data_IF_190294060343
#
_entry.id   IF_190294060343
#
_cell.length_a   1.000
_cell.length_b   1.000
_cell.length_c   1.000
_cell.angle_alpha   90.00
_cell.angle_beta   90.00
_cell.angle_gamma   90.00
#
_symmetry.space_group_name_H-M   'P 1'
#
loop_
_entity.id
_entity.type
_entity.pdbx_description
1 polymer ?
#
# COMPACT_ATOMS: atom_id res chain seq x y z
N UNK A 1 15.11 7.47 24.21
CA UNK A 1 15.63 5.62 23.69
C UNK A 1 14.21 5.07 24.04
N UNK A 2 14.04 4.03 22.34
CA UNK A 2 13.68 2.67 22.89
C UNK A 2 14.54 1.59 22.12
N UNK A 3 13.92 0.33 22.65
CA UNK A 3 15.03 -0.55 21.84
C UNK A 3 14.86 -0.95 20.39
N UNK A 4 13.86 -0.19 19.46
CA UNK A 4 13.71 -0.44 18.19
C UNK A 4 14.75 0.30 17.46
N UNK A 5 15.12 1.85 18.51
CA UNK A 5 15.80 2.45 18.01
C UNK A 5 17.17 2.20 17.74
N UNK A 6 17.87 1.53 19.55
CA UNK A 6 18.69 0.65 20.06
C UNK A 6 19.02 -0.40 18.73
N UNK A 7 17.88 -1.17 18.65
CA UNK A 7 18.27 -2.01 17.49
C UNK A 7 18.81 -1.35 16.09
N UNK A 8 18.24 -0.60 15.61
CA UNK A 8 18.85 0.19 14.35
C UNK A 8 19.81 0.69 14.59
N UNK A 9 20.39 1.47 15.46
CA UNK A 9 21.95 1.99 15.61
C UNK A 9 22.87 1.04 15.72
N UNK A 10 22.31 0.08 16.36
CA UNK A 10 23.26 -1.29 16.62
C UNK A 10 23.87 -1.94 15.00
N UNK A 11 22.30 -2.12 14.55
CA UNK A 11 22.32 -2.71 12.88
C UNK A 11 23.32 -2.12 11.89
N UNK A 12 23.21 -1.20 12.17
CA UNK A 12 23.67 0.42 10.95
C UNK A 12 25.03 0.82 11.66
N UNK A 13 25.49 0.24 13.00
CA UNK A 13 26.44 0.69 13.39
C UNK A 13 26.81 2.19 13.25
N UNK A 14 25.89 2.91 13.76
CA UNK A 14 25.46 4.37 14.09
C UNK A 14 25.82 4.73 15.18
N UNK A 15 27.16 4.61 16.39
CA UNK A 15 28.01 4.61 17.61
C UNK A 15 29.46 5.05 16.95
N UNK A 16 30.10 5.61 18.10
CA UNK A 16 31.68 5.47 17.60
C UNK A 16 32.22 4.28 18.02
N UNK A 17 32.96 3.43 16.65
CA UNK A 17 33.55 2.46 16.75
C UNK A 17 34.88 2.12 17.36
N UNK A 18 35.37 3.61 17.40
CA UNK A 18 36.72 3.26 18.21
C UNK A 18 37.35 3.12 19.51
N UNK A 19 37.86 2.42 19.75
CA UNK A 19 38.53 1.64 21.16
C UNK A 19 37.34 1.52 21.27
N UNK A 20 36.22 0.31 21.10
CA UNK A 20 35.41 -0.42 21.82
C UNK A 20 35.85 -1.10 23.08
N UNK A 21 35.22 -1.38 24.09
CA UNK A 21 35.49 -1.99 25.22
C UNK A 21 34.21 -2.39 25.66
N UNK A 22 34.53 -3.31 26.32
CA UNK A 22 33.29 -4.20 27.54
C UNK A 22 32.88 -3.45 28.40
N UNK A 23 31.68 -3.65 29.60
CA UNK A 23 31.71 -2.70 30.97
C UNK A 23 32.91 -3.75 31.96
N UNK A 24 33.49 -4.26 31.26
CA UNK A 24 34.92 -5.24 32.11
C UNK A 24 35.67 -4.91 32.08
N UNK A 25 36.06 -3.22 30.46
CA UNK A 25 37.53 -3.18 29.76
C UNK A 25 38.23 -4.01 28.96
N UNK A 26 37.61 -5.15 28.69
CA UNK A 26 38.43 -5.54 27.85
C UNK A 26 37.87 -4.77 26.15
N UNK A 27 39.24 -5.07 25.23
CA UNK A 27 39.20 -4.44 24.12
C UNK A 27 37.76 -5.46 23.39
N UNK A 28 37.22 -4.96 22.67
CA UNK A 28 36.13 -5.28 21.85
C UNK A 28 35.85 -5.00 20.35
N UNK A 29 35.80 -5.84 19.39
CA UNK A 29 36.02 -5.30 17.62
C UNK A 29 34.63 -6.07 17.53
N UNK A 30 33.74 -5.54 16.68
CA UNK A 30 32.59 -5.74 16.24
C UNK A 30 33.34 -6.42 14.36
N UNK A 31 33.15 -7.49 13.96
CA UNK A 31 33.51 -8.14 12.69
C UNK A 31 32.29 -8.30 12.04
N UNK A 32 31.33 -8.89 12.38
CA UNK A 32 29.90 -8.65 12.03
C UNK A 32 28.64 -8.25 12.87
N UNK A 33 28.00 -7.44 12.85
CA UNK A 33 27.05 -7.30 13.93
C UNK A 33 25.30 -8.66 14.07
N UNK A 34 26.00 -9.02 13.16
CA UNK A 34 24.99 -10.30 13.25
C UNK A 34 23.68 -9.64 12.06
N UNK A 35 21.99 -10.53 12.09
CA UNK A 35 21.36 -10.13 11.13
C UNK A 35 20.09 -10.16 12.20
N UNK A 36 19.73 -9.21 11.98
CA UNK A 36 18.42 -8.65 12.63
C UNK A 36 17.14 -9.95 12.57
N UNK A 37 17.40 -10.12 13.25
CA UNK A 37 15.42 -11.20 13.93
C UNK A 37 14.61 -10.72 14.22
N UNK A 38 13.76 -11.21 13.18
CA UNK A 38 12.02 -10.81 13.77
C UNK A 38 11.41 -11.84 14.12
N UNK A 39 11.58 -12.80 14.50
CA UNK A 39 11.28 -14.07 15.07
C UNK A 39 11.55 -14.10 16.34
N UNK A 40 10.81 -15.01 17.32
CA UNK A 40 11.16 -15.22 18.62
C UNK A 40 12.76 -15.73 18.55
N UNK A 41 13.13 -15.04 20.04
CA UNK A 41 14.79 -15.53 20.02
C UNK A 41 15.80 -14.18 19.95
N UNK A 42 17.00 -13.94 20.34
CA UNK A 42 18.05 -13.18 20.62
C UNK A 42 17.27 -12.01 19.06
N UNK A 43 17.85 -10.88 19.04
CA UNK A 43 17.83 -9.70 18.28
C UNK A 43 17.88 -9.49 17.25
N UNK A 44 19.90 -10.32 17.14
CA UNK A 44 20.59 -10.55 15.96
C UNK A 44 21.34 -11.60 16.27
N UNK A 45 21.21 -12.54 15.09
CA UNK A 45 21.76 -13.98 15.01
C UNK A 45 23.32 -13.76 13.82
N UNK A 46 24.05 -14.67 14.27
CA UNK A 46 25.40 -14.70 13.26
C UNK A 46 25.73 -13.90 13.34
N UNK A 47 26.15 -13.86 14.41
CA UNK A 47 27.33 -12.13 15.03
C UNK A 47 28.67 -12.69 14.77
N UNK A 48 29.77 -11.80 14.62
CA UNK A 48 30.98 -12.10 14.86
C UNK A 48 31.74 -10.96 15.30
N UNK A 49 32.11 -11.30 16.51
CA UNK A 49 33.16 -10.16 17.31
C UNK A 49 34.55 -10.64 18.41
N UNK A 50 35.11 -10.14 18.57
CA UNK A 50 36.31 -10.21 18.88
C UNK A 50 36.23 -10.07 20.68
N UNK A 51 36.82 -10.70 21.03
CA UNK A 51 36.97 -9.86 23.16
C UNK A 51 38.24 -10.45 23.45
N UNK A 52 39.17 -9.12 23.85
CA UNK A 52 40.47 -9.57 23.50
C UNK A 52 41.21 -10.46 22.38
N UNK A 53 41.81 -11.44 22.75
CA UNK A 53 42.35 -12.13 21.38
C UNK A 53 41.38 -13.17 21.27
N UNK A 54 40.64 -13.42 21.70
CA UNK A 54 39.14 -14.57 21.83
C UNK A 54 38.62 -13.87 20.44
N UNK A 55 37.98 -14.88 19.49
CA UNK A 55 37.10 -14.67 18.68
C UNK A 55 36.17 -15.62 18.58
N UNK A 56 34.37 -14.93 18.72
CA UNK A 56 33.32 -15.32 19.17
C UNK A 56 32.20 -15.58 17.97
N UNK A 57 31.67 -16.43 17.94
CA UNK A 57 30.89 -16.50 16.92
C UNK A 57 29.05 -16.75 17.31
N UNK A 58 28.29 -15.92 17.40
CA UNK A 58 26.79 -16.16 18.07
C UNK A 58 25.52 -15.09 17.98
N UNK A 59 25.41 -14.99 18.66
CA UNK A 59 24.40 -14.24 19.10
C UNK A 59 23.94 -13.10 19.55
N UNK A 60 23.32 -12.29 19.75
CA UNK A 60 23.40 -10.84 20.39
C UNK A 60 21.85 -10.35 20.80
N UNK A 61 21.92 -9.88 21.68
CA UNK A 61 20.54 -9.51 22.68
C UNK A 61 20.61 -7.58 23.20
N UNK A 62 19.93 -7.01 22.70
CA UNK A 62 19.68 -5.40 23.20
C UNK A 62 18.71 -5.13 23.95
N UNK A 63 19.19 -4.58 25.06
CA UNK A 63 17.59 -4.02 25.99
C UNK A 63 18.21 -2.73 26.22
N UNK A 64 17.51 -1.91 26.62
CA UNK A 64 17.85 -0.35 27.70
C UNK A 64 18.45 0.07 28.60
N UNK A 65 18.16 -1.32 29.57
CA UNK A 65 18.69 -1.47 30.70
C UNK A 65 19.36 -2.94 30.86
N UNK A 66 20.59 -2.85 31.37
CA UNK A 66 21.11 -4.29 31.67
C UNK A 66 20.23 -4.89 32.56
N UNK A 67 19.49 -5.05 33.71
CA UNK A 67 18.33 -4.97 34.12
C UNK A 67 17.40 -6.05 33.65
N UNK A 68 16.81 -5.83 32.43
CA UNK A 68 15.78 -6.15 31.65
C UNK A 68 15.79 -7.55 31.09
N UNK A 69 17.30 -8.21 31.47
CA UNK A 69 17.61 -9.73 31.07
C UNK A 69 17.15 -10.70 31.81
N UNK A 70 16.55 -9.74 33.06
CA UNK A 70 16.32 -10.62 34.27
C UNK A 70 14.75 -10.92 33.86
N UNK A 71 14.56 -9.58 33.89
CA UNK A 71 12.94 -9.32 33.82
C UNK A 71 12.15 -9.90 32.50
N UNK A 72 13.19 -10.43 31.27
CA UNK A 72 12.89 -10.92 30.72
C UNK A 72 12.85 -12.49 30.56
N UNK A 73 13.82 -12.92 31.42
CA UNK A 73 13.85 -13.89 32.24
C UNK A 73 14.45 -14.98 30.73
N UNK A 74 16.03 -14.22 30.51
CA UNK A 74 16.56 -15.06 29.33
C UNK A 74 17.34 -16.32 29.62
N UNK A 75 17.73 -15.98 30.89
CA UNK A 75 18.87 -16.87 31.53
C UNK A 75 17.93 -18.56 31.26
N UNK A 76 16.34 -18.11 31.30
CA UNK A 76 15.98 -19.89 31.67
C UNK A 76 15.64 -20.14 30.68
N UNK A 77 16.03 -19.76 29.03
CA UNK A 77 15.41 -19.72 28.29
C UNK A 77 16.87 -20.21 27.07
N UNK A 78 16.50 -21.88 26.37
CA UNK A 78 17.39 -22.21 25.73
C UNK A 78 17.86 -21.20 24.53
N UNK A 79 16.79 -20.53 23.86
CA UNK A 79 17.07 -20.15 22.62
C UNK A 79 18.27 -19.14 22.76
N UNK A 80 18.23 -18.50 24.30
CA UNK A 80 19.84 -17.52 24.34
C UNK A 80 21.03 -17.78 25.38
N UNK A 81 21.16 -19.49 25.03
CA UNK A 81 22.41 -20.16 25.36
C UNK A 81 23.86 -19.88 24.82
N UNK A 82 23.79 -19.49 23.15
CA UNK A 82 24.72 -18.84 22.62
C UNK A 82 24.68 -16.88 22.24
N UNK A 83 24.04 -16.18 23.55
CA UNK A 83 24.58 -14.77 23.45
C UNK A 83 26.18 -14.91 23.63
N UNK A 84 26.97 -14.09 22.87
CA UNK A 84 28.07 -13.60 22.70
C UNK A 84 28.25 -12.54 23.14
N UNK A 85 27.24 -11.66 23.56
CA UNK A 85 27.15 -9.49 23.65
C UNK A 85 26.17 -9.83 24.22
N UNK A 86 25.83 -8.70 25.02
CA UNK A 86 24.91 -8.04 25.71
C UNK A 86 24.76 -6.51 25.54
N UNK A 87 24.27 -5.76 24.41
CA UNK A 87 24.29 -4.35 23.65
C UNK A 87 23.03 -3.71 24.97
N UNK A 88 23.32 -2.92 25.29
CA UNK A 88 22.50 -2.16 26.48
C UNK A 88 23.17 -0.91 26.53
N UNK A 89 21.57 0.04 26.51
CA UNK A 89 21.93 1.83 26.37
C UNK A 89 22.49 1.98 27.55
N UNK A 90 22.30 1.01 28.87
CA UNK A 90 22.98 1.70 30.23
C UNK A 90 22.73 0.64 31.33
N UNK A 91 23.95 0.20 31.64
CA UNK A 91 23.83 -0.43 32.67
C UNK A 91 23.67 -0.40 34.24
N UNK A 92 22.89 -0.71 34.53
CA UNK A 92 22.15 -0.43 35.58
C UNK A 92 23.11 -1.46 36.96
N UNK A 93 22.87 -2.72 36.48
CA UNK A 93 23.25 -3.98 37.35
C UNK A 93 24.06 -4.86 36.78
N UNK A 94 24.60 -5.59 37.14
CA UNK A 94 25.73 -6.39 36.04
C UNK A 94 24.93 -7.87 35.91
N UNK A 95 25.25 -7.94 34.53
CA UNK A 95 24.74 -9.33 34.16
C UNK A 95 25.93 -10.95 34.51
N UNK A 96 24.89 -11.91 34.73
CA UNK A 96 25.64 -13.05 34.69
C UNK A 96 24.87 -14.21 34.00
N UNK A 97 25.94 -15.10 33.33
CA UNK A 97 25.63 -16.08 32.85
C UNK A 97 25.09 -17.13 33.50
N UNK A 98 24.45 -18.40 33.31
CA UNK A 98 24.21 -19.54 33.66
C UNK A 98 25.71 -20.47 34.49
N UNK A 99 26.00 -19.90 34.13
CA UNK A 99 27.61 -20.49 34.90
C UNK A 99 28.37 -19.20 36.17
N UNK A 100 27.47 -18.43 35.90
CA UNK A 100 28.06 -17.43 37.38
C UNK A 100 28.98 -16.49 36.45
N UNK A 101 29.48 -16.54 35.24
CA UNK A 101 30.34 -16.04 34.76
C UNK A 101 29.60 -14.22 34.58
N UNK A 102 30.64 -13.24 34.40
CA UNK A 102 29.89 -11.85 33.88
C UNK A 102 29.79 -11.99 32.71
N UNK A 103 28.28 -11.40 32.37
CA UNK A 103 28.35 -11.82 30.85
C UNK A 103 28.94 -10.46 30.00
N UNK A 104 29.56 -10.58 28.89
CA UNK A 104 30.27 -9.21 28.39
C UNK A 104 28.96 -8.46 27.78
N UNK A 105 29.27 -7.20 27.93
CA UNK A 105 28.37 -6.42 28.24
C UNK A 105 29.24 -5.19 27.10
N UNK A 106 28.50 -4.61 26.32
CA UNK A 106 28.78 -3.37 25.64
C UNK A 106 27.74 -2.13 26.30
N UNK A 107 28.24 -1.23 26.16
CA UNK A 107 27.30 0.42 26.55
C UNK A 107 27.46 1.12 25.46
N UNK A 108 26.21 1.78 25.13
CA UNK A 108 25.88 2.53 23.68
C UNK A 108 25.61 3.78 24.38
N UNK A 109 25.48 4.61 25.44
CA UNK A 109 24.86 5.35 25.85
C UNK A 109 25.51 6.29 25.45
N UNK A 110 27.31 6.35 25.87
CA UNK A 110 28.10 7.34 25.74
C UNK A 110 28.81 7.51 23.93
N UNK A 111 28.20 6.10 23.42
CA UNK A 111 29.12 6.30 21.69
C UNK A 111 28.13 6.25 20.92
N UNK A 112 26.92 7.01 21.34
CA UNK A 112 25.75 7.59 20.11
C UNK A 112 25.86 9.02 19.77
N UNK A 113 25.89 9.32 19.01
CA UNK A 113 25.76 10.70 18.92
C UNK A 113 24.44 11.50 19.66
N UNK A 114 24.90 12.86 20.29
CA UNK A 114 23.48 13.48 20.25
C UNK A 114 22.65 13.78 18.97
N UNK A 115 23.01 14.28 17.93
CA UNK A 115 22.19 14.46 17.02
C UNK A 115 21.40 13.72 16.18
N UNK A 116 22.01 12.30 16.12
CA UNK A 116 21.18 11.64 15.73
C UNK A 116 19.92 11.16 16.69
N UNK A 117 19.97 11.22 17.74
CA UNK A 117 18.74 11.24 18.83
C UNK A 117 17.93 12.09 18.98
N UNK A 118 18.11 13.52 18.93
CA UNK A 118 17.62 14.81 18.58
C UNK A 118 16.80 14.54 17.00
N UNK A 119 17.52 14.41 16.43
CA UNK A 119 16.35 14.29 14.88
C UNK A 119 15.51 13.16 15.27
N UNK A 120 16.06 11.80 15.77
CA UNK A 120 15.21 11.04 15.73
C UNK A 120 13.56 11.47 17.18
N UNK A 121 14.04 11.96 18.02
CA UNK A 121 12.91 12.72 18.57
C UNK A 121 12.02 13.58 17.95
N UNK A 122 13.23 14.57 17.25
CA UNK A 122 12.31 15.70 16.35
C UNK A 122 11.16 15.24 15.02
N UNK A 123 11.33 13.65 14.47
CA UNK A 123 10.43 13.22 13.85
C UNK A 123 9.26 12.56 14.51
N UNK A 124 9.80 11.55 15.63
CA UNK A 124 8.88 10.92 16.60
C UNK A 124 7.65 12.09 16.84
N UNK A 125 8.29 12.98 17.51
CA UNK A 125 7.09 14.38 18.10
C UNK A 125 6.58 15.42 17.33
N UNK A 126 6.98 15.30 16.01
CA UNK A 126 6.21 15.84 15.29
C UNK A 126 4.68 15.35 14.45
N UNK A 127 3.74 16.58 14.53
CA UNK A 127 2.44 16.25 14.56
C UNK A 127 1.66 16.03 12.83
N UNK A 128 2.81 16.12 11.81
CA UNK A 128 2.73 16.73 10.62
C UNK A 128 2.90 15.66 9.53
N UNK A 129 1.97 15.17 8.71
CA UNK A 129 2.01 14.37 7.92
C UNK A 129 2.95 13.31 7.26
N UNK A 130 4.08 14.31 7.23
CA UNK A 130 5.60 13.95 6.08
C UNK A 130 6.51 14.37 7.84
N UNK A 131 6.97 13.66 8.62
CA UNK A 131 7.69 13.80 9.80
C UNK A 131 8.78 14.62 9.70
N UNK A 132 9.64 13.85 8.21
CA UNK A 132 10.68 14.24 8.24
C UNK A 132 11.14 15.38 6.98
N UNK A 133 9.66 16.49 7.31
CA UNK A 133 9.06 17.21 5.98
C UNK A 133 10.32 18.87 5.91
N UNK A 134 10.89 18.83 7.34
CA UNK A 134 12.18 20.12 7.44
C UNK A 134 13.25 19.69 7.53
N UNK A 135 13.91 18.17 6.68
CA UNK A 135 14.68 17.76 6.49
C UNK A 135 15.51 17.46 5.23
N UNK A 136 13.82 17.58 4.17
CA UNK A 136 14.16 17.27 2.93
C UNK A 136 14.50 18.14 2.02
N UNK A 137 15.40 17.76 0.94
CA UNK A 137 15.61 16.50 0.23
C UNK A 137 17.05 16.12 1.32
N UNK A 138 16.35 14.65 0.94
CA UNK A 138 18.12 14.10 2.15
C UNK A 138 18.65 12.69 0.55
N UNK A 139 17.72 11.93 0.04
CA UNK A 139 18.38 11.52 -0.71
C UNK A 139 18.69 11.63 -1.97
N UNK A 140 19.98 11.58 -2.99
CA UNK A 140 20.37 11.70 -4.03
C UNK A 140 19.31 11.53 -4.94
N UNK A 141 19.63 11.77 -6.28
CA UNK A 141 18.27 11.18 -7.08
C UNK A 141 18.15 9.53 -7.41
N UNK A 142 18.85 9.20 -7.71
CA UNK A 142 19.10 7.63 -7.47
C UNK A 142 18.63 7.22 -5.98
N UNK A 143 18.94 7.67 -5.15
CA UNK A 143 18.45 6.68 -3.81
C UNK A 143 17.22 7.01 -3.80
N UNK A 144 16.38 8.02 -4.29
CA UNK A 144 14.78 8.59 -4.32
C UNK A 144 14.43 7.88 -5.28
N UNK A 145 14.95 7.53 -6.50
CA UNK A 145 14.47 6.33 -8.14
C UNK A 145 14.52 5.08 -6.79
N UNK A 146 15.34 4.24 -6.73
CA UNK A 146 15.59 3.15 -5.90
C UNK A 146 14.35 2.78 -4.82
N UNK A 147 13.92 3.76 -3.88
CA UNK A 147 13.12 4.12 -3.12
C UNK A 147 11.76 4.42 -3.74
N UNK A 148 11.56 4.82 -5.07
CA UNK A 148 10.21 4.72 -4.96
C UNK A 148 9.74 3.54 -5.86
N UNK A 149 10.61 2.96 -6.09
CA UNK A 149 10.65 1.33 -7.27
C UNK A 149 10.16 0.67 -5.99
N UNK A 150 11.15 0.69 -4.72
CA UNK A 150 10.66 -0.16 -3.65
C UNK A 150 9.42 -0.17 -3.14
N UNK A 151 9.04 1.38 -2.80
CA UNK A 151 7.22 1.81 -2.16
C UNK A 151 6.20 1.11 -3.49
N UNK A 152 6.45 1.52 -4.83
CA UNK A 152 5.80 0.65 -5.56
C UNK A 152 5.63 -0.72 -5.71
N UNK A 153 6.65 -1.26 -5.45
CA UNK A 153 6.16 -2.20 -5.49
C UNK A 153 5.80 -2.94 -4.32
N UNK A 154 5.79 -2.94 -3.02
CA UNK A 154 5.46 -3.27 -2.39
C UNK A 154 3.60 -2.65 -2.02
N UNK A 155 3.49 -1.65 -2.46
CA UNK A 155 1.94 -1.01 -2.69
C UNK A 155 1.48 -2.13 -3.69
N UNK A 156 2.13 -2.51 -5.01
CA UNK A 156 1.37 -3.89 -6.10
C UNK A 156 1.59 -5.17 -5.02
N UNK A 157 2.05 -5.75 -4.27
CA UNK A 157 2.43 -7.02 -3.68
C UNK A 157 1.27 -6.77 -2.35
N UNK A 158 0.75 -5.84 -1.70
CA UNK A 158 -0.39 -5.68 -0.93
C UNK A 158 -1.46 -5.65 -1.49
N UNK A 159 -1.59 -4.90 -2.64
CA UNK A 159 -2.85 -4.84 -3.40
C UNK A 159 -3.39 -6.50 -3.78
N UNK A 160 -1.89 -7.06 -4.44
CA UNK A 160 -2.04 -8.61 -5.01
C UNK A 160 -2.56 -9.21 -4.03
N UNK A 161 -2.07 -9.59 -2.77
CA UNK A 161 -2.80 -10.50 -2.00
C UNK A 161 -4.03 -9.89 -1.36
N UNK A 162 -4.86 -8.85 -1.80
CA UNK A 162 -5.90 -8.94 -1.81
C UNK A 162 -6.93 -9.13 -2.90
N UNK A 163 -5.83 -9.28 -3.96
CA UNK A 163 -7.01 -9.46 -5.26
C UNK A 163 -6.87 -11.05 -5.21
N UNK A 164 -5.86 -11.86 -4.83
CA UNK A 164 -5.68 -13.04 -4.65
C UNK A 164 -6.39 -14.10 -3.98
N UNK A 165 -7.19 -12.99 -2.75
CA UNK A 165 -8.36 -13.52 -1.39
C UNK A 165 -9.55 -14.07 -2.53
N UNK A 166 -9.73 -12.55 -3.29
CA UNK A 166 -10.93 -12.18 -4.01
C UNK A 166 -10.81 -13.30 -5.20
N UNK A 167 -9.69 -14.04 -5.59
CA UNK A 167 -9.66 -15.23 -6.81
C UNK A 167 -10.16 -15.92 -6.11
N UNK A 168 -9.41 -16.71 -4.61
CA UNK A 168 -10.31 -17.89 -4.29
C UNK A 168 -11.74 -17.63 -4.05
N UNK A 169 -12.01 -16.69 -4.03
CA UNK A 169 -13.80 -16.41 -3.80
C UNK A 169 -14.08 -16.86 -5.37
N UNK A 170 -14.04 -16.25 -6.16
CA UNK A 170 -14.66 -16.76 -7.53
C UNK A 170 -15.03 -18.00 -8.09
N UNK A 171 -13.88 -19.03 -7.25
CA UNK A 171 -13.28 -19.84 -7.54
C UNK A 171 -12.40 -20.17 -8.87
N UNK A 172 -11.04 -19.17 -8.71
CA UNK A 172 -10.17 -18.92 -9.11
C UNK A 172 -10.56 -18.63 -10.93
N UNK A 173 -11.56 -18.21 -10.87
CA UNK A 173 -12.43 -16.71 -12.00
C UNK A 173 -11.61 -15.32 -12.30
N UNK A 174 -10.73 -15.04 -13.19
CA UNK A 174 -9.64 -13.56 -13.05
C UNK A 174 -10.85 -13.12 -13.70
N UNK A 175 -11.96 -13.02 -14.70
CA UNK A 175 -13.00 -11.95 -15.19
C UNK A 175 -13.72 -11.41 -14.48
N UNK A 176 -14.28 -12.65 -13.54
CA UNK A 176 -15.34 -12.43 -12.59
C UNK A 176 -14.40 -11.67 -11.56
N UNK A 177 -12.85 -11.70 -10.76
CA UNK A 177 -12.86 -10.43 -10.11
C UNK A 177 -12.16 -9.37 -10.81
N UNK A 178 -11.63 -9.25 -12.02
CA UNK A 178 -11.83 -8.04 -12.62
C UNK A 178 -12.98 -7.27 -12.71
N UNK A 179 -14.03 -7.63 -12.91
CA UNK A 179 -15.51 -7.48 -13.13
C UNK A 179 -15.71 -7.08 -11.71
N UNK A 180 -15.78 -7.73 -10.66
CA UNK A 180 -15.60 -6.82 -9.21
C UNK A 180 -15.28 -5.65 -8.95
N UNK A 181 -13.79 -5.69 -9.22
CA UNK A 181 -12.58 -4.66 -8.76
C UNK A 181 -12.65 -3.56 -10.28
N UNK A 182 -13.39 -3.37 -11.18
CA UNK A 182 -13.82 -2.29 -12.23
C UNK A 182 -15.00 -2.13 -11.76
N UNK A 183 -16.16 -2.42 -11.31
CA UNK A 183 -17.25 -2.16 -10.66
C UNK A 183 -16.72 -1.09 -9.58
N UNK A 184 -16.49 -1.50 -8.54
CA UNK A 184 -15.84 -0.99 -7.30
C UNK A 184 -15.27 0.23 -7.35
N UNK A 185 -14.63 0.29 -8.36
CA UNK A 185 -13.44 1.45 -8.78
C UNK A 185 -14.96 2.13 -9.48
N UNK A 186 -15.45 2.15 -9.99
CA UNK A 186 -16.46 3.18 -10.65
C UNK A 186 -17.28 3.56 -9.62
N UNK A 187 -17.84 3.12 -8.51
CA UNK A 187 -18.05 3.37 -7.28
C UNK A 187 -17.17 4.71 -6.37
N UNK A 188 -16.52 4.75 -7.27
CA UNK A 188 -14.77 5.81 -6.41
C UNK A 188 -15.13 5.32 -5.05
N UNK A 189 -14.30 6.67 -3.96
CA UNK A 189 -14.55 5.70 -2.64
C UNK A 189 -15.68 5.50 -1.98
N UNK A 190 -16.74 6.20 -2.46
CA UNK A 190 -17.89 6.74 -1.55
C UNK A 190 -19.03 5.44 -1.81
N UNK A 191 -19.04 5.06 -2.55
CA UNK A 191 -20.17 4.37 -3.45
C UNK A 191 -19.08 2.51 -3.91
N UNK A 192 -17.35 2.68 -3.74
CA UNK A 192 -17.34 1.61 -3.83
C UNK A 192 -17.26 -0.07 -3.41
N UNK A 193 -17.99 0.22 -2.35
CA UNK A 193 -18.83 -1.17 -1.65
C UNK A 193 -20.12 -1.66 -2.03
N UNK A 194 -21.17 -0.22 -2.69
CA UNK A 194 -22.00 -0.87 -3.06
C UNK A 194 -21.86 -1.55 -4.66
N UNK A 195 -21.22 -0.71 -5.67
CA UNK A 195 -20.61 -1.43 -6.77
C UNK A 195 -20.14 -2.74 -6.61
N UNK A 196 -19.33 -2.77 -5.99
CA UNK A 196 -18.65 -4.23 -5.82
C UNK A 196 -19.74 -5.31 -5.52
N UNK A 197 -20.52 -4.76 -4.31
CA UNK A 197 -21.80 -5.71 -4.14
C UNK A 197 -22.77 -5.64 -5.23
N UNK A 198 -23.06 -4.58 -6.38
CA UNK A 198 -23.67 -4.75 -7.83
C UNK A 198 -23.48 -5.70 -8.30
N UNK A 199 -21.77 -6.11 -8.48
CA UNK A 199 -21.14 -6.59 -9.42
C UNK A 199 -20.98 -8.01 -8.78
N UNK A 200 -21.15 -8.08 -8.09
CA UNK A 200 -20.89 -9.61 -7.14
C UNK A 200 -22.47 -10.30 -7.43
N UNK A 201 -23.72 -9.36 -7.62
CA UNK A 201 -24.92 -9.85 -7.22
C UNK A 201 -25.18 -9.99 -8.82
N UNK A 202 -24.55 -9.80 -9.99
CA UNK A 202 -24.95 -10.14 -11.26
C UNK A 202 -23.87 -10.81 -12.05
N UNK A 203 -24.00 -12.23 -12.49
CA UNK A 203 -23.08 -13.13 -13.24
C UNK A 203 -22.62 -12.76 -14.52
N UNK A 204 -21.61 -12.59 -14.76
CA UNK A 204 -20.96 -12.07 -16.19
C UNK A 204 -22.04 -13.12 -17.46
N UNK A 205 -22.10 -13.81 -17.32
CA UNK A 205 -23.17 -15.28 -18.05
C UNK A 205 -24.52 -14.13 -18.47
N UNK A 206 -25.00 -13.45 -17.35
CA UNK A 206 -25.95 -12.82 -17.58
C UNK A 206 -25.75 -11.32 -18.11
N UNK A 207 -24.27 -10.40 -18.08
CA UNK A 207 -24.17 -9.60 -18.65
C UNK A 207 -23.64 -9.65 -19.81
N UNK A 208 -23.24 -10.55 -20.35
CA UNK A 208 -22.94 -11.12 -21.70
C UNK A 208 -24.10 -11.47 -22.22
N UNK A 209 -25.26 -11.78 -21.80
CA UNK A 209 -26.63 -12.08 -22.48
C UNK A 209 -27.41 -11.18 -23.37
N UNK A 210 -26.95 -10.21 -22.23
CA UNK A 210 -27.60 -8.21 -22.37
C UNK A 210 -26.68 -7.16 -22.84
N UNK A 211 -25.26 -8.09 -23.39
CA UNK A 211 -24.43 -7.38 -24.11
C UNK A 211 -24.61 -6.08 -24.69
N UNK A 212 -25.22 -6.51 -26.03
CA UNK A 212 -25.75 -5.70 -26.74
C UNK A 212 -27.06 -4.91 -26.76
N UNK A 213 -27.48 -5.00 -25.97
CA UNK A 213 -28.71 -4.21 -24.90
C UNK A 213 -28.68 -3.17 -23.99
N UNK A 214 -27.91 -1.86 -24.42
CA UNK A 214 -27.65 -0.75 -23.11
C UNK A 214 -28.68 -0.75 -22.39
N UNK A 215 -29.88 -0.35 -22.25
CA UNK A 215 -30.69 -0.35 -21.83
C UNK A 215 -31.48 -1.36 -20.71
N UNK A 216 -30.97 -2.72 -20.89
CA UNK A 216 -30.50 -4.23 -20.42
C UNK A 216 -30.06 -3.90 -19.37
N UNK A 217 -28.55 -3.69 -19.69
CA UNK A 217 -27.30 -3.20 -19.08
C UNK A 217 -27.72 -2.21 -17.78
N UNK A 218 -28.07 -1.60 -18.40
CA UNK A 218 -28.39 -0.23 -17.21
C UNK A 218 -29.71 -0.42 -16.57
N UNK A 219 -30.73 -1.18 -16.68
CA UNK A 219 -31.37 -1.71 -16.02
C UNK A 219 -31.07 -2.69 -14.91
N UNK A 220 -30.00 -3.84 -15.03
CA UNK A 220 -29.53 -4.47 -14.44
C UNK A 220 -28.87 -3.96 -13.04
N UNK A 221 -28.00 -3.14 -14.13
CA UNK A 221 -27.00 -2.04 -12.54
C UNK A 221 -28.17 -1.35 -11.94
N UNK A 222 -28.83 -0.01 -12.21
CA UNK A 222 -29.59 0.87 -11.91
C UNK A 222 -30.44 -0.36 -10.37
N UNK A 223 -31.48 -1.27 -11.31
CA UNK A 223 -32.30 -2.36 -10.24
C UNK A 223 -31.45 -2.64 -9.36
N UNK A 224 -30.23 -3.68 -9.02
CA UNK A 224 -29.78 -4.10 -8.51
C UNK A 224 -28.87 -3.01 -7.30
N UNK A 225 -28.74 -1.79 -7.73
CA UNK A 225 -28.41 -0.74 -7.11
C UNK A 225 -29.22 -0.31 -6.14
N UNK A 226 -30.08 -0.82 -6.50
CA UNK A 226 -31.83 -0.24 -5.25
C UNK A 226 -32.31 1.44 -5.79
N UNK A 227 -32.01 1.48 -7.27
CA UNK A 227 -32.02 2.66 -7.68
C UNK A 227 -33.67 3.35 -8.86
N UNK A 228 -34.07 2.10 -8.72
CA UNK A 228 -35.28 1.59 -9.55
C UNK A 228 -36.80 1.57 -8.77
N UNK A 229 -36.48 1.54 -7.34
CA UNK A 229 -37.62 1.25 -6.94
C UNK A 229 -38.50 2.66 -6.51
N UNK A 230 -38.15 4.12 -6.95
CA UNK A 230 -39.16 5.25 -6.72
C UNK A 230 -40.18 5.31 -8.00
N UNK A 231 -40.86 6.48 -7.37
CA UNK A 231 -41.96 7.02 -8.24
C UNK A 231 -41.06 7.77 -9.37
N UNK A 232 -41.40 7.21 -10.65
CA UNK A 232 -40.86 8.27 -11.63
C UNK A 232 -41.80 8.92 -12.68
N UNK A 233 -41.20 10.05 -13.52
CA UNK A 233 -42.67 10.40 -14.29
C UNK A 233 -41.76 10.63 -15.29
N UNK A 234 -40.62 10.14 -15.83
CA UNK A 234 -39.92 10.08 -17.16
C UNK A 234 -40.30 9.15 -17.76
N UNK A 235 -39.87 9.04 -18.73
CA UNK A 235 -40.70 7.38 -19.54
C UNK A 235 -39.00 7.11 -19.81
N UNK A 236 -37.94 6.88 -19.46
CA UNK A 236 -36.84 6.52 -19.57
C UNK A 236 -36.31 5.43 -18.07
N UNK A 237 -36.51 6.55 -16.77
CA UNK A 237 -36.84 5.77 -15.49
C UNK A 237 -38.34 4.61 -15.88
N UNK A 238 -39.08 4.80 -16.02
CA UNK A 238 -40.26 3.58 -16.50
C UNK A 238 -39.81 2.94 -16.92
N UNK A 239 -38.83 2.92 -18.04
CA UNK A 239 -38.94 1.80 -19.01
C UNK A 239 -37.77 0.99 -18.37
N UNK A 240 -36.53 1.80 -17.41
CA UNK A 240 -35.45 1.03 -17.03
C UNK A 240 -36.44 0.14 -15.79
N UNK A 241 -37.33 0.37 -15.16
CA UNK A 241 -38.28 -0.14 -14.46
C UNK A 241 -39.12 -1.54 -14.76
N UNK A 242 -39.38 -1.48 -15.99
CA UNK A 242 -40.14 -2.27 -16.69
C UNK A 242 -39.08 -3.71 -17.25
N UNK A 243 -38.28 -3.14 -17.66
CA UNK A 243 -36.96 -3.77 -17.84
C UNK A 243 -36.32 -4.68 -16.78
N UNK A 244 -36.43 -4.10 -15.60
CA UNK A 244 -35.49 -4.62 -14.75
C UNK A 244 -36.46 -5.64 -13.71
N UNK A 245 -38.05 -5.18 -13.74
CA UNK A 245 -38.78 -6.23 -13.39
C UNK A 245 -38.99 -7.78 -14.01
N UNK A 246 -38.69 -7.39 -15.41
CA UNK A 246 -38.19 -8.60 -16.29
C UNK A 246 -37.44 -9.48 -16.02
N UNK A 247 -36.13 -8.78 -16.23
CA UNK A 247 -34.37 -9.66 -15.82
C UNK A 247 -34.54 -9.85 -14.18
N UNK A 248 -34.86 -8.98 -13.40
CA UNK A 248 -35.33 -9.84 -11.60
C UNK A 248 -35.84 -10.98 -11.88
N UNK A 249 -37.22 -11.46 -12.42
CA UNK A 249 -38.04 -12.24 -12.07
C UNK A 249 -37.37 -13.46 -13.27
N UNK A 250 -36.43 -13.39 -14.31
CA UNK A 250 -36.10 -13.95 -14.79
C UNK A 250 -35.09 -14.45 -14.39
N UNK A 251 -34.19 -13.87 -13.81
CA UNK A 251 -32.92 -14.39 -13.01
C UNK A 251 -32.65 -14.74 -11.82
N UNK A 252 -34.05 -14.27 -10.78
CA UNK A 252 -34.21 -14.48 -9.34
C UNK A 252 -33.02 -13.60 -8.86
N UNK A 253 -32.95 -12.00 -9.70
CA UNK A 253 -31.95 -11.12 -8.88
C UNK A 253 -32.91 -10.74 -7.62
N UNK A 254 -31.87 -10.69 -6.43
CA UNK A 254 -32.31 -9.58 -5.47
C UNK A 254 -31.29 -8.23 -5.53
N UNK A 255 -31.96 -6.79 -5.19
CA UNK A 255 -31.21 -5.49 -4.95
C UNK A 255 -30.51 -5.80 -3.70
N UNK A 256 -29.29 -5.32 -3.48
CA UNK A 256 -27.74 -5.42 -2.51
C UNK A 256 -28.69 -4.53 -1.43
N UNK A 257 -28.34 -4.89 0.01
CA UNK A 257 -28.94 -4.11 0.95
C UNK A 257 -28.01 -2.97 1.34
N UNK A 258 -28.02 -2.28 0.35
CA UNK A 258 -26.95 -1.06 0.61
C UNK A 258 -27.40 0.14 -0.45
N UNK A 259 -27.50 1.50 0.71
CA UNK A 259 -28.14 2.22 -0.22
C UNK A 259 -26.83 2.84 -1.13
N UNK A 260 -27.39 3.91 -2.27
CA UNK A 260 -26.06 4.21 -2.86
C UNK A 260 -26.24 6.23 -1.92
N UNK A 261 -25.16 6.63 -2.09
CA UNK A 261 -24.85 7.66 -1.26
C UNK A 261 -24.73 8.75 -2.26
N UNK A 262 -25.36 9.86 -1.83
CA UNK A 262 -25.10 10.71 -3.04
C UNK A 262 -24.79 12.32 -2.52
N UNK A 263 -24.45 12.51 -1.15
CA UNK A 263 -23.97 13.59 -0.29
C UNK A 263 -22.39 13.88 -0.42
N UNK A 264 -22.25 14.72 -0.58
CA UNK A 264 -20.69 15.63 -0.50
C UNK A 264 -19.72 14.95 -1.84
N UNK A 265 -20.51 14.58 -3.43
CA UNK A 265 -20.03 13.99 -3.73
C UNK A 265 -20.46 15.31 -5.28
N UNK A 266 -19.45 15.55 -5.89
CA UNK A 266 -19.79 16.22 -7.18
C UNK A 266 -20.33 15.52 -8.24
N UNK A 267 -21.69 15.54 -9.02
CA UNK A 267 -22.70 15.48 -10.03
C UNK A 267 -22.29 14.05 -10.53
N UNK A 268 -21.08 14.69 -11.47
CA UNK A 268 -20.36 13.89 -12.37
C UNK A 268 -19.76 12.56 -11.83
N UNK A 269 -19.66 12.23 -10.78
CA UNK A 269 -19.52 10.83 -9.83
C UNK A 269 -20.59 10.60 -8.68
N UNK A 270 -21.90 11.01 -9.19
CA UNK A 270 -23.13 10.12 -8.84
C UNK A 270 -23.22 8.90 -9.48
N UNK A 271 -23.96 7.94 -8.17
CA UNK A 271 -23.66 6.67 -8.89
C UNK A 271 -24.77 6.34 -9.74
N UNK A 272 -25.73 7.08 -10.10
CA UNK A 272 -26.37 6.63 -11.69
C UNK A 272 -25.88 7.37 -12.28
N UNK A 273 -25.01 8.27 -12.59
CA UNK A 273 -23.96 8.41 -13.81
C UNK A 273 -22.94 7.68 -13.57
N UNK A 274 -22.33 7.33 -12.42
CA UNK A 274 -21.05 5.79 -12.96
C UNK A 274 -21.23 4.62 -13.14
N UNK A 275 -22.59 4.56 -12.93
CA UNK A 275 -23.57 2.97 -13.02
C UNK A 275 -23.91 3.33 -14.59
N UNK A 276 -24.00 4.06 -15.61
CA UNK A 276 -24.29 3.82 -16.95
C UNK A 276 -23.35 4.34 -17.69
N UNK A 277 -22.34 5.27 -16.89
CA UNK A 277 -21.43 4.88 -17.66
C UNK A 277 -20.40 3.06 -17.74
N UNK A 278 -20.60 2.79 -16.49
CA UNK A 278 -19.98 1.07 -16.23
C UNK A 278 -21.33 0.58 -17.39
N UNK A 279 -22.70 0.23 -17.34
CA UNK A 279 -23.14 0.04 -18.49
C UNK A 279 -23.14 0.22 -19.86
N UNK A 280 -22.43 1.71 -20.44
CA UNK A 280 -22.15 1.69 -21.45
C UNK A 280 -20.67 0.72 -21.46
N UNK A 281 -19.91 0.77 -20.74
CA UNK A 281 -18.41 0.22 -20.57
C UNK A 281 -18.63 -1.39 -21.14
N UNK A 282 -19.79 -1.83 -20.47
CA UNK A 282 -20.12 -3.52 -20.43
C UNK A 282 -20.57 -3.65 -22.17
N UNK A 283 -21.07 -2.80 -22.20
CA UNK A 283 -22.19 -2.80 -23.97
C UNK A 283 -20.71 -2.67 -24.96
N UNK A 284 -19.71 -2.71 -24.59
CA UNK A 284 -18.74 -2.59 -25.75
C UNK A 284 -17.91 -3.83 -25.35
N UNK A 285 -17.27 -4.03 -24.05
CA UNK A 285 -16.37 -5.03 -23.71
C UNK A 285 -16.92 -6.18 -23.75
N UNK A 286 -16.12 -7.53 -23.86
CA UNK A 286 -16.79 -9.43 -23.64
C UNK A 286 -15.83 -9.42 -21.92
N UNK A 287 -14.40 -9.69 -22.25
CA UNK A 287 -13.72 -10.09 -21.54
C UNK A 287 -12.31 -8.66 -21.00
N UNK A 288 -12.67 -8.03 -19.98
CA UNK A 288 -11.84 -7.37 -19.78
C UNK A 288 -10.51 -8.11 -19.67
N UNK A 289 -10.15 -8.58 -18.39
CA UNK A 289 -9.07 -9.25 -17.90
C UNK A 289 -8.31 -9.96 -18.97
N UNK A 290 -8.82 -10.56 -20.31
CA UNK A 290 -8.41 -10.84 -21.21
C UNK A 290 -7.61 -10.07 -22.12
N UNK A 291 -8.00 -8.73 -22.29
CA UNK A 291 -8.26 -7.50 -23.18
C UNK A 291 -6.92 -7.21 -22.39
N UNK A 292 -6.98 -6.95 -20.88
CA UNK A 292 -5.89 -6.38 -20.49
C UNK A 292 -4.69 -7.53 -20.53
N UNK A 293 -4.95 -8.66 -20.96
CA UNK A 293 -3.58 -9.70 -20.63
C UNK A 293 -2.87 -9.33 -21.79
N UNK A 294 -3.51 -9.35 -22.94
CA UNK A 294 -3.85 -9.39 -24.29
C UNK A 294 -2.67 -7.84 -25.26
N UNK A 295 -3.35 -6.74 -24.55
CA UNK A 295 -2.85 -5.33 -24.63
C UNK A 295 -1.59 -4.93 -24.22
N UNK A 296 -0.96 -4.39 -25.58
CA UNK A 296 0.42 -4.09 -25.53
C UNK A 296 1.26 -2.80 -24.42
N UNK A 297 0.11 -1.62 -24.97
CA UNK A 297 0.43 -0.48 -24.25
C UNK A 297 -1.07 -0.03 -23.30
N UNK A 298 -0.52 0.77 -22.46
CA UNK A 298 -1.79 1.65 -21.38
C UNK A 298 -2.42 2.39 -22.27
N UNK A 299 -2.33 3.13 -23.18
CA UNK A 299 -3.31 4.01 -24.00
C UNK A 299 -4.58 3.40 -24.34
N UNK A 300 -4.00 1.74 -25.26
CA UNK A 300 -5.17 1.50 -25.79
C UNK A 300 -6.44 0.94 -25.05
N UNK A 301 -5.71 0.63 -23.34
CA UNK A 301 -6.90 0.25 -22.26
C UNK A 301 -7.30 1.47 -22.01
N UNK A 302 -6.71 2.88 -22.35
CA UNK A 302 -7.49 4.08 -21.78
C UNK A 302 -8.56 3.90 -22.75
N UNK A 303 -8.16 4.06 -23.76
CA UNK A 303 -9.50 4.64 -25.13
C UNK A 303 -10.22 3.60 -25.13
N UNK A 304 -10.12 2.37 -24.72
CA UNK A 304 -11.46 1.42 -24.42
C UNK A 304 -12.62 2.05 -23.44
N UNK A 305 -11.99 2.12 -22.12
CA UNK A 305 -12.37 2.97 -21.04
C UNK A 305 -12.98 4.44 -21.17
N UNK A 306 -13.21 5.14 -22.84
CA UNK A 306 -13.37 6.42 -22.63
C UNK A 306 -14.94 6.21 -23.24
N UNK A 307 -15.53 5.63 -22.12
CA UNK A 307 -16.99 5.59 -22.65
C UNK A 307 -18.00 6.51 -22.40
N UNK A 308 -19.14 6.98 -23.34
CA UNK A 308 -20.05 8.23 -23.00
C UNK A 308 -21.21 7.06 -22.37
N UNK A 309 -22.45 7.46 -21.45
CA UNK A 309 -23.62 7.36 -20.76
C UNK A 309 -24.29 7.34 -22.32
N UNK A 310 -25.10 6.78 -21.83
CA UNK A 310 -26.75 7.06 -22.56
C UNK A 310 -27.53 8.65 -22.70
N UNK A 311 -27.64 8.85 -23.82
CA UNK A 311 -28.27 10.30 -23.89
C UNK A 311 -29.07 10.85 -22.74
N UNK A 312 -30.02 10.22 -22.58
CA UNK A 312 -30.70 10.67 -21.13
C UNK A 312 -29.74 11.22 -19.97
N UNK A 313 -28.88 10.38 -19.68
CA UNK A 313 -27.68 10.97 -18.80
C UNK A 313 -27.15 12.48 -19.14
N UNK A 314 -27.34 12.39 -20.27
CA UNK A 314 -26.87 13.87 -21.09
C UNK A 314 -27.16 15.00 -20.39
N UNK A 315 -28.96 15.22 -20.20
CA UNK A 315 -29.47 15.90 -19.29
C UNK A 315 -29.53 15.47 -18.07
N UNK A 316 -29.24 14.69 -17.21
CA UNK A 316 -29.62 14.43 -15.98
C UNK A 316 -28.57 13.45 -14.99
N UNK A 317 -28.47 14.20 -13.46
CA UNK A 317 -27.80 13.34 -13.12
C UNK A 317 -28.06 12.37 -12.15
N UNK A 318 -29.77 12.62 -11.66
CA UNK A 318 -30.67 11.89 -11.13
C UNK A 318 -32.07 12.23 -11.96
N UNK A 319 -32.73 10.69 -11.68
CA UNK A 319 -33.81 10.60 -12.53
C UNK A 319 -34.53 11.38 -12.23
N UNK A 320 -35.46 12.02 -13.51
CA UNK A 320 -36.69 13.46 -13.17
C UNK A 320 -36.19 14.69 -12.58
N UNK A 321 -35.04 14.53 -12.83
CA UNK A 321 -33.86 15.70 -12.42
C UNK A 321 -33.31 16.93 -13.61
N UNK A 322 -34.08 17.28 -14.40
CA UNK A 322 -33.43 17.82 -15.64
C UNK A 322 -32.53 18.59 -15.27
N UNK A 323 -31.36 18.61 -16.60
CA UNK A 323 -30.50 19.93 -16.00
C UNK A 323 -29.91 20.80 -17.56
N UNK A 324 -29.06 21.38 -17.78
CA UNK A 324 -28.06 21.77 -19.10
C UNK A 324 -27.60 20.70 -19.26
N UNK A 325 -28.19 20.20 -20.67
CA UNK A 325 -27.11 19.09 -21.63
C UNK A 325 -25.42 19.38 -21.27
N UNK A 326 -25.01 18.27 -21.03
CA UNK A 326 -23.39 17.93 -20.19
C UNK A 326 -23.36 16.63 -20.85
N UNK A 327 -22.47 15.94 -21.95
CA UNK A 327 -22.01 15.01 -21.92
C UNK A 327 -21.37 14.40 -20.89
N UNK A 328 -21.80 12.97 -20.68
CA UNK A 328 -21.40 12.30 -19.50
C UNK A 328 -20.19 11.32 -20.08
N UNK A 329 -19.58 11.64 -20.38
CA UNK A 329 -17.76 11.45 -20.71
C UNK A 329 -17.54 10.40 -19.23
N UNK A 330 -16.71 9.23 -19.75
CA UNK A 330 -15.62 8.82 -18.56
C UNK A 330 -14.47 9.90 -18.88
N UNK A 331 -14.42 10.67 -18.04
CA UNK A 331 -13.44 11.66 -18.03
C UNK A 331 -11.36 11.07 -18.29
N UNK A 332 -10.47 11.29 -18.78
CA UNK A 332 -9.57 10.62 -18.83
C UNK A 332 -8.95 10.30 -17.35
N UNK A 333 -9.08 11.26 -16.40
CA UNK A 333 -8.65 11.50 -15.18
C UNK A 333 -8.84 10.04 -14.36
N UNK A 334 -10.64 9.47 -14.40
CA UNK A 334 -11.18 8.82 -14.16
C UNK A 334 -10.44 7.41 -14.52
N UNK A 335 -10.39 7.42 -16.36
CA UNK A 335 -9.68 6.44 -16.55
C UNK A 335 -8.67 5.91 -16.59
N UNK A 336 -7.93 7.15 -15.87
CA UNK A 336 -6.75 7.23 -15.14
C UNK A 336 -5.90 6.07 -14.16
N UNK A 337 -7.73 6.79 -12.91
CA UNK A 337 -7.35 5.93 -11.40
C UNK A 337 -7.96 4.82 -11.64
N UNK A 338 -8.31 4.21 -12.55
CA UNK A 338 -9.11 2.74 -13.41
C UNK A 338 -7.78 1.59 -13.69
N UNK A 339 -6.95 2.55 -14.79
CA UNK A 339 -5.61 2.02 -14.90
C UNK A 339 -4.59 1.66 -13.58
N UNK A 340 -4.56 2.78 -12.49
CA UNK A 340 -3.47 2.43 -11.47
C UNK A 340 -4.34 1.48 -10.66
N UNK A 341 -5.41 1.72 -10.21
CA UNK A 341 -6.05 1.20 -9.11
C UNK A 341 -6.85 -0.57 -9.63
N UNK A 342 -7.35 -1.07 -10.38
CA UNK A 342 -7.71 -1.56 -10.75
C UNK A 342 -7.09 -2.56 -11.74
N UNK A 343 -6.18 -1.94 -13.29
CA UNK A 343 -5.72 -2.82 -14.75
C UNK A 343 -4.20 -3.53 -13.75
N UNK A 344 -3.74 -2.46 -13.43
CA UNK A 344 -2.37 -2.86 -13.05
C UNK A 344 -1.70 -3.07 -11.84
N UNK A 345 -2.59 -3.36 -10.87
CA UNK A 345 -2.35 -4.10 -9.42
C UNK A 345 -3.49 -5.49 -10.37
N UNK A 346 -4.26 -5.79 -11.12
CA UNK A 346 -4.59 -7.08 -11.21
C UNK A 346 -3.70 -7.51 -12.23
N UNK A 347 -3.25 -7.01 -13.43
CA UNK A 347 -2.02 -7.64 -14.33
C UNK A 347 -0.59 -7.61 -13.07
N UNK A 348 -0.46 -7.62 -12.37
CA UNK A 348 0.80 -7.53 -11.23
C UNK A 348 0.41 -9.11 -10.88
N UNK A 349 -0.95 -8.93 -9.97
CA UNK A 349 -1.41 -10.49 -9.32
C UNK A 349 -1.47 -11.35 -10.21
N UNK A 350 -1.69 -10.94 -11.13
CA UNK A 350 -1.40 -12.23 -12.25
C UNK A 350 -0.53 -12.63 -12.37
N UNK A 351 0.58 -11.94 -12.81
CA UNK A 351 1.66 -12.17 -12.66
C UNK A 351 2.63 -12.95 -12.09
N UNK A 352 1.94 -12.60 -10.52
CA UNK A 352 2.39 -13.33 -9.43
C UNK A 352 2.20 -14.98 -9.69
N UNK A 353 0.47 -14.93 -9.48
CA UNK A 353 -0.25 -16.06 -8.95
C UNK A 353 0.36 -17.47 -10.47
N UNK A 354 0.64 -16.68 -11.65
CA UNK A 354 0.92 -17.37 -12.73
C UNK A 354 2.68 -17.70 -12.74
N UNK A 355 3.22 -17.61 -12.12
CA UNK A 355 4.74 -16.92 -12.36
C UNK A 355 5.50 -16.28 -13.55
N UNK A 356 4.59 -15.30 -14.75
CA UNK A 356 4.62 -14.75 -15.21
C UNK A 356 5.50 -13.27 -15.71
N UNK A 357 6.74 -13.54 -15.23
CA UNK A 357 7.37 -11.83 -15.39
C UNK A 357 7.02 -11.01 -16.32
N UNK A 358 6.76 -10.86 -17.10
CA UNK A 358 6.31 -10.41 -18.19
C UNK A 358 5.03 -9.52 -18.05
N UNK A 359 4.23 -10.00 -17.10
CA UNK A 359 2.83 -9.57 -16.84
C UNK A 359 3.45 -8.29 -15.56
N UNK A 360 4.32 -8.37 -14.40
CA UNK A 360 4.26 -7.89 -13.54
C UNK A 360 5.08 -6.68 -14.55
N UNK A 361 6.32 -6.96 -15.24
CA UNK A 361 7.25 -5.84 -15.70
C UNK A 361 6.10 -5.19 -16.59
N UNK A 362 5.75 -5.58 -16.83
CA UNK A 362 4.45 -4.34 -18.18
C UNK A 362 3.66 -3.78 -16.85
N UNK A 363 2.90 -4.21 -15.52
CA UNK A 363 2.15 -3.63 -14.95
C UNK A 363 3.27 -2.70 -13.89
N UNK A 364 4.21 -3.10 -14.02
CA UNK A 364 5.39 -1.42 -13.51
C UNK A 364 5.47 -0.48 -14.74
N UNK A 365 6.10 -0.76 -16.27
CA UNK A 365 6.19 -0.04 -17.10
C UNK A 365 4.79 0.85 -17.28
N UNK A 366 3.71 0.28 -17.24
CA UNK A 366 2.54 1.16 -16.66
C UNK A 366 2.36 2.06 -15.56
N UNK A 367 3.16 1.92 -15.34
CA UNK A 367 2.67 3.21 -14.20
C UNK A 367 4.04 3.98 -14.82
N UNK A 368 5.03 4.10 -15.12
CA UNK A 368 5.87 5.10 -15.61
C UNK A 368 5.05 5.73 -16.76
N UNK A 369 4.49 4.87 -17.35
CA UNK A 369 3.86 5.52 -19.15
C UNK A 369 3.02 6.63 -18.47
N UNK A 370 2.00 6.17 -17.31
CA UNK A 370 0.94 7.04 -17.03
C UNK A 370 1.54 8.35 -16.33
N UNK A 371 0.48 9.27 -16.35
CA UNK A 371 1.03 10.83 -15.97
C UNK A 371 0.61 10.69 -14.22
N UNK A 372 1.37 11.30 -13.36
CA UNK A 372 1.18 11.64 -12.16
C UNK A 372 -0.28 11.53 -11.76
N UNK A 373 -0.30 10.84 -10.43
CA UNK A 373 -1.65 11.50 -9.53
C UNK A 373 -1.53 12.94 -8.71
N UNK A 374 -2.63 13.63 -8.94
CA UNK A 374 -2.44 14.90 -8.21
C UNK A 374 -3.59 14.55 -7.11
N UNK A 375 -3.05 15.11 -5.66
CA UNK A 375 -3.85 14.99 -4.68
C UNK A 375 -3.22 15.76 -3.83
N UNK A 376 -3.90 15.94 -2.57
CA UNK A 376 -3.49 16.82 -1.49
C UNK A 376 -2.14 15.85 -0.75
N UNK A 377 -2.05 14.47 -0.84
CA UNK A 377 -0.31 14.06 -0.94
C UNK A 377 0.32 14.29 -1.29
N UNK A 378 0.24 14.40 -2.86
CA UNK A 378 1.62 14.49 -3.77
C UNK A 378 1.89 15.98 -3.81
N UNK A 379 0.61 16.86 -3.83
CA UNK A 379 1.33 18.32 -3.54
C UNK A 379 1.51 18.70 -2.46
N UNK A 380 1.83 17.98 -1.07
CA UNK A 380 2.53 18.21 -0.16
C UNK A 380 4.09 17.81 -0.08
N UNK A 381 3.91 16.40 -0.82
CA UNK A 381 5.61 15.90 -1.41
C UNK A 381 5.82 17.24 -1.92
N UNK A 382 5.17 17.68 -2.99
CA UNK A 382 5.81 18.38 -4.07
C UNK A 382 6.56 19.83 -3.82
N UNK A 383 5.33 20.17 -2.61
CA UNK A 383 6.17 21.75 -1.78
C UNK A 383 7.11 21.36 -1.01
N UNK A 384 7.42 19.77 -0.48
CA UNK A 384 9.06 20.25 0.06
C UNK A 384 10.18 19.53 -0.61
N UNK A 385 9.41 19.95 -1.98
CA UNK A 385 10.85 19.73 -2.76
C UNK A 385 11.31 18.09 -3.60
N UNK A 386 10.12 17.41 -3.73
CA UNK A 386 10.53 16.06 -3.92
C UNK A 386 9.54 15.98 -4.97
N UNK A 387 9.68 15.59 -6.38
CA UNK A 387 9.69 15.59 -7.44
C UNK A 387 9.37 14.10 -8.14
N UNK A 388 7.64 14.16 -8.39
CA UNK A 388 7.19 13.46 -9.46
C UNK A 388 6.57 13.51 -10.42
N UNK A 389 7.00 12.67 -11.61
CA UNK A 389 6.79 12.92 -13.03
C UNK A 389 5.54 12.20 -13.54
N UNK A 390 5.78 10.99 -13.05
CA UNK A 390 4.65 9.74 -13.05
C UNK A 390 3.70 8.90 -12.21
N UNK A 391 2.49 7.95 -12.68
CA UNK A 391 2.05 7.60 -11.81
C UNK A 391 2.82 6.81 -10.78
N UNK A 392 3.84 5.99 -11.16
CA UNK A 392 4.95 5.00 -10.36
C UNK A 392 5.22 6.04 -8.74
N UNK A 393 5.90 7.30 -9.50
CA UNK A 393 6.31 8.21 -8.32
C UNK A 393 5.53 8.71 -7.27
N UNK A 394 3.94 9.28 -8.01
CA UNK A 394 3.20 9.45 -7.33
C UNK A 394 2.27 8.30 -6.11
N UNK A 395 2.05 7.25 -6.71
CA UNK A 395 1.45 6.29 -6.00
C UNK A 395 2.74 5.72 -4.78
N UNK A 396 3.99 5.75 -5.67
CA UNK A 396 5.18 5.50 -4.24
C UNK A 396 4.94 6.47 -2.72
N UNK A 397 4.85 7.51 -3.66
CA UNK A 397 4.60 9.01 -2.05
C UNK A 397 3.35 8.63 -1.55
N UNK A 398 2.40 8.02 -2.01
CA UNK A 398 1.12 7.98 -1.08
C UNK A 398 1.67 6.78 -0.80
N UNK A 399 2.39 5.43 -0.94
CA UNK A 399 2.53 4.36 -0.10
C UNK A 399 3.55 5.14 1.19
N UNK A 400 4.41 5.83 0.48
CA UNK A 400 5.58 6.52 1.98
C UNK A 400 4.42 6.89 3.01
N UNK A 401 3.91 7.75 2.57
CA UNK A 401 2.77 8.75 3.50
C UNK A 401 1.77 7.49 4.33
N UNK A 402 1.09 7.13 3.98
CA UNK A 402 -0.12 5.91 4.49
C UNK A 402 0.63 4.47 5.54
N UNK A 403 1.81 4.08 4.63
CA UNK A 403 2.41 2.81 5.59
C UNK A 403 3.67 3.19 6.03
N UNK A 404 4.17 4.06 6.24
CA UNK A 404 5.58 4.94 6.72
C UNK A 404 4.95 5.66 7.65
N UNK A 405 5.08 7.29 6.95
CA UNK A 405 4.84 8.68 7.31
C UNK A 405 3.74 8.71 8.73
N UNK A 406 2.42 8.26 8.22
CA UNK A 406 1.40 7.99 9.49
C UNK A 406 1.49 7.21 10.81
N UNK A 407 2.34 5.87 10.02
CA UNK A 407 2.67 5.08 11.33
C UNK A 407 4.19 5.20 11.89
N UNK A 408 4.83 6.85 11.87
CA UNK A 408 5.56 7.02 11.91
C UNK A 408 6.95 6.21 12.28
N UNK A 409 7.25 5.12 10.91
CA UNK A 409 8.15 3.86 10.42
C UNK A 409 9.66 4.88 10.18
N UNK A 410 10.26 5.57 10.72
CA UNK A 410 11.00 6.43 10.29
C UNK A 410 12.47 5.58 10.32
N UNK A 411 12.89 4.54 10.90
CA UNK A 411 13.55 3.47 11.16
C UNK A 411 13.76 2.73 10.25
N UNK A 412 12.67 2.24 9.72
CA UNK A 412 12.11 1.48 8.34
C UNK A 412 12.58 1.71 7.17
N UNK A 413 12.29 3.58 7.09
CA UNK A 413 12.21 4.75 5.76
C UNK A 413 14.00 4.77 5.45
N UNK A 414 13.91 5.08 3.47
CA UNK A 414 15.38 4.70 3.39
C UNK A 414 15.85 6.61 3.74
N UNK A 415 14.84 7.52 3.74
CA UNK A 415 15.01 8.65 3.91
C UNK A 415 15.08 9.17 5.46
N UNK A 416 14.53 8.42 6.24
CA UNK A 416 14.59 8.54 7.87
C UNK A 416 15.96 7.82 8.13
N UNK A 417 16.89 6.86 7.24
CA UNK A 417 17.99 6.18 8.01
C UNK A 417 18.68 7.35 7.10
N UNK A 418 18.43 8.03 5.99
CA UNK A 418 20.01 8.88 5.80
C UNK A 418 19.56 9.96 6.43
N UNK A 419 18.90 10.41 6.88
CA UNK A 419 18.53 11.63 7.52
C UNK A 419 18.86 11.16 9.65
N UNK A 420 19.14 10.19 9.86
CA UNK A 420 19.66 9.89 10.81
C UNK A 420 21.38 9.76 11.41
N UNK A 421 21.55 9.15 9.61
CA UNK A 421 23.13 8.54 9.17
C UNK A 421 23.85 10.32 9.04
N UNK A 422 23.11 11.00 8.32
CA UNK A 422 23.89 12.91 7.84
C UNK A 422 24.51 13.42 9.32
N UNK A 423 26.11 13.72 8.87
CA UNK A 423 26.89 14.39 10.11
C UNK A 423 26.87 13.71 11.09
N UNK A 424 26.79 12.24 11.29
CA UNK A 424 26.39 11.86 12.70
C UNK A 424 28.07 10.89 12.33
N UNK A 425 28.64 10.93 11.33
CA UNK A 425 30.13 10.67 11.43
C UNK A 425 30.67 11.13 10.12
N UNK A 426 31.94 11.70 10.16
CA UNK A 426 32.75 12.19 8.97
C UNK A 426 32.59 11.04 7.94
N UNK A 427 32.52 11.22 6.69
CA UNK A 427 32.56 9.88 5.62
C UNK A 427 34.43 10.52 5.53
N UNK A 428 35.69 9.11 6.27
CA UNK A 428 36.62 9.38 5.74
C UNK A 428 36.83 8.81 4.52
#
# INVERSE_FOLDING_TARGET
MNEKLLQFIWQFQYYNRQQLQTSQGEKLLIEKPGTLNHHQGPDFSEAVIRIGETKWVGNIELHLCSSDWYKHRHGSDKNYNNIILHVVWEEDEPVFDNAGNWFPTLILQHLIPKLLLERYVQMMQTMVVIPCQTFLPMLDELGWCAWKERLAAERLERRSAHILLLLKQSGNHWEEVCWWLLAANFGVKVNSALFELVAKSISLNIIAKHKNRLQQLEALLLGQANLLGGKYYDSYPLMLQKEYHFLKKKYQLQPVNRQPAFLRMRPAAFPTVRLAQLAALLNVISHFFSIIKETKNSKEVMDILMVTANDYWHYHYRFDEATVFQPKHLGRQMAENILINTVIPVLFAYGLYSKEESCKEKAIQWLYELTEEQNQLTRQWQRSGIIHKCALDSQALIELTNHYCFHKRCLECAVGNAILKKGVFREH
#
